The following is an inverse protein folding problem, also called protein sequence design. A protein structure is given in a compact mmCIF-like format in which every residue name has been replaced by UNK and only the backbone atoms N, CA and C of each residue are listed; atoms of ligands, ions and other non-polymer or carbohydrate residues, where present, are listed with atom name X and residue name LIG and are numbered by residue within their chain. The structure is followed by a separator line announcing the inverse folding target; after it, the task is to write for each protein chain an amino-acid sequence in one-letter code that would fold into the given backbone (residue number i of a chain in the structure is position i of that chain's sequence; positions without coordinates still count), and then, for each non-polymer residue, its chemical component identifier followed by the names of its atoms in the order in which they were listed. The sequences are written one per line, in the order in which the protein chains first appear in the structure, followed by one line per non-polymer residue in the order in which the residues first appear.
data_IF_533948470396
#
_entry.id   IF_533948470396
#
_cell.length_a   1.000
_cell.length_b   1.000
_cell.length_c   1.000
_cell.angle_alpha   90.00
_cell.angle_beta   90.00
_cell.angle_gamma   90.00
#
_symmetry.space_group_name_H-M   'P 1'
#
loop_
_entity.id
_entity.type
_entity.pdbx_description
1 polymer ?
#
# COMPACT_ATOMS: atom_id res chain seq x y z
N UNK A 1 -19.37 -21.52 -16.85
CA UNK A 1 -19.01 -20.37 -16.37
C UNK A 1 -18.50 -20.57 -15.15
N UNK A 2 -17.19 -20.08 -15.24
CA UNK A 2 -16.82 -19.97 -13.69
C UNK A 2 -17.15 -18.78 -12.96
N UNK A 3 -17.65 -19.48 -11.50
CA UNK A 3 -18.20 -18.27 -10.54
C UNK A 3 -16.82 -18.60 -9.66
N UNK A 4 -16.28 -17.10 -9.62
CA UNK A 4 -15.24 -16.49 -8.98
C UNK A 4 -15.00 -16.82 -7.39
N UNK A 5 -14.48 -17.46 -6.76
CA UNK A 5 -14.68 -17.70 -5.42
C UNK A 5 -13.83 -16.65 -4.92
N UNK A 6 -14.75 -15.30 -4.68
CA UNK A 6 -14.01 -14.53 -3.49
C UNK A 6 -13.74 -14.81 -2.18
N UNK A 7 -12.66 -15.27 -1.79
CA UNK A 7 -12.14 -15.11 0.27
C UNK A 7 -12.89 -13.99 0.46
N UNK A 8 -14.04 -14.22 1.35
CA UNK A 8 -14.22 -12.53 2.16
C UNK A 8 -13.54 -13.28 3.54
N UNK A 9 -12.26 -12.52 3.52
CA UNK A 9 -11.79 -12.40 5.15
C UNK A 9 -12.70 -11.53 5.66
N UNK A 10 -13.44 -11.81 6.84
CA UNK A 10 -14.21 -10.85 8.03
C UNK A 10 -13.15 -10.52 9.08
N UNK A 11 -12.94 -9.27 9.46
CA UNK A 11 -12.11 -8.68 10.82
C UNK A 11 -13.32 -9.54 11.83
N UNK A 12 -12.44 -10.04 12.47
CA UNK A 12 -13.26 -10.43 14.46
C UNK A 12 -13.78 -8.98 14.91
N UNK A 13 -12.68 -8.64 15.13
CA UNK A 13 -13.11 -7.43 16.46
C UNK A 13 -11.68 -6.30 16.33
N UNK A 14 -11.87 -5.02 15.95
CA UNK A 14 -11.19 -3.79 16.18
C UNK A 14 -11.26 -3.06 17.10
N UNK A 15 -10.06 -3.50 18.25
CA UNK A 15 -9.52 -2.59 19.54
C UNK A 15 -9.01 -1.38 19.40
N UNK A 16 -9.28 -0.28 19.36
CA UNK A 16 -8.65 1.21 19.82
C UNK A 16 -8.98 0.98 20.78
N UNK A 17 -7.40 1.54 21.12
CA UNK A 17 -6.62 2.05 22.79
C UNK A 17 -5.79 3.62 22.75
N UNK A 18 -6.60 4.33 23.33
CA UNK A 18 -5.51 5.58 23.64
C UNK A 18 -4.86 5.67 24.69
N UNK A 19 -3.94 6.17 24.42
CA UNK A 19 -2.50 5.43 25.44
C UNK A 19 -1.95 6.87 25.30
N UNK A 20 -1.79 8.17 26.30
CA UNK A 20 -0.83 9.49 26.20
C UNK A 20 -1.24 9.72 24.92
N UNK A 21 -2.19 9.79 24.67
CA UNK A 21 -2.77 10.95 23.23
C UNK A 21 -2.28 10.03 22.13
N UNK A 22 -2.03 8.91 22.36
CA UNK A 22 -1.62 8.29 20.90
C UNK A 22 -2.66 7.12 20.53
N UNK A 23 -3.50 6.77 19.53
CA UNK A 23 -4.39 5.88 19.08
C UNK A 23 -3.68 4.70 18.82
N UNK A 24 -3.65 3.43 18.97
CA UNK A 24 -3.54 2.40 19.31
C UNK A 24 -4.45 1.47 18.42
N UNK A 25 -4.52 1.44 17.24
CA UNK A 25 -5.42 0.29 16.53
C UNK A 25 -4.82 -1.13 16.46
N UNK A 26 -5.80 -2.06 17.16
CA UNK A 26 -5.24 -3.63 17.28
C UNK A 26 -6.21 -4.19 16.46
N UNK A 27 -5.75 -4.87 15.30
CA UNK A 27 -6.85 -5.65 14.34
C UNK A 27 -6.98 -7.16 14.29
N UNK A 28 -7.75 -8.04 15.01
CA UNK A 28 -7.62 -9.26 15.24
C UNK A 28 -7.80 -9.97 14.44
N UNK A 29 -7.43 -11.12 13.44
CA UNK A 29 -7.49 -11.60 12.48
C UNK A 29 -8.51 -13.29 12.80
N UNK A 30 -9.29 -13.41 12.31
CA UNK A 30 -10.63 -15.03 12.50
C UNK A 30 -10.70 -15.07 11.50
N UNK A 31 -11.49 -16.22 11.38
CA UNK A 31 -11.88 -17.08 10.01
C UNK A 31 -13.29 -17.07 10.53
N UNK A 32 -14.43 -17.03 9.32
CA UNK A 32 -15.02 -16.65 9.22
C UNK A 32 -16.27 -18.29 9.27
N UNK A 33 -16.62 -18.49 10.07
CA UNK A 33 -17.89 -19.96 10.72
C UNK A 33 -19.15 -19.54 10.38
N UNK A 34 -19.67 -18.56 10.21
CA UNK A 34 -21.36 -18.18 10.74
C UNK A 34 -22.22 -18.41 9.43
N UNK A 35 -23.15 -19.11 9.32
CA UNK A 35 -24.02 -18.89 8.52
C UNK A 35 -24.78 -17.35 8.23
N UNK A 36 -24.68 -17.02 6.96
CA UNK A 36 -25.91 -15.83 6.73
C UNK A 36 -27.32 -15.66 6.94
N UNK A 37 -27.15 -14.42 7.92
CA UNK A 37 -28.83 -14.81 8.39
C UNK A 37 -29.18 -13.14 8.62
N UNK A 38 -29.89 -13.11 7.32
CA UNK A 38 -30.56 -11.36 6.94
C UNK A 38 -31.55 -11.26 7.82
N UNK A 39 -31.09 -10.45 8.94
CA UNK A 39 -31.93 -9.76 9.64
C UNK A 39 -31.22 -8.56 10.04
N UNK A 40 -32.07 -7.40 10.07
CA UNK A 40 -30.95 -5.91 10.58
C UNK A 40 -30.94 -5.95 12.37
N UNK A 41 -30.28 -5.30 13.54
CA UNK A 41 -30.62 -5.59 14.72
C UNK A 41 -31.32 -4.33 14.82
N UNK A 42 -32.44 -4.61 16.15
CA UNK A 42 -33.02 -3.77 16.74
C UNK A 42 -32.65 -2.63 18.39
N UNK A 43 -32.21 -1.84 17.73
CA UNK A 43 -32.08 -0.80 18.53
C UNK A 43 -32.76 -1.18 19.87
N UNK A 44 -32.09 -0.62 21.53
CA UNK A 44 -32.59 -0.57 22.32
C UNK A 44 -31.36 0.41 23.38
N UNK A 45 -32.09 1.43 23.28
CA UNK A 45 -31.46 2.64 24.08
C UNK A 45 -30.86 2.49 25.09
N UNK A 46 -30.18 3.74 25.12
CA UNK A 46 -29.28 4.59 26.84
C UNK A 46 -29.24 5.85 26.10
N UNK A 47 -29.50 6.92 27.72
CA UNK A 47 -30.12 7.92 27.58
C UNK A 47 -28.93 9.24 27.23
N UNK A 48 -29.04 10.12 26.24
CA UNK A 48 -28.26 11.36 26.35
C UNK A 48 -27.90 12.14 24.99
N UNK A 49 -29.43 12.51 24.55
CA UNK A 49 -29.20 13.05 23.20
C UNK A 49 -29.18 14.37 22.66
N UNK A 50 -27.56 14.49 22.59
CA UNK A 50 -27.66 15.64 21.76
C UNK A 50 -28.26 14.62 20.43
N UNK A 51 -29.10 14.64 19.74
CA UNK A 51 -29.79 14.44 18.64
C UNK A 51 -28.72 14.56 17.59
N UNK A 52 -27.65 13.59 17.66
CA UNK A 52 -26.83 14.06 16.23
C UNK A 52 -27.42 13.58 15.13
N UNK A 53 -27.78 13.99 14.34
CA UNK A 53 -28.21 13.91 12.91
C UNK A 53 -27.18 12.90 12.15
N UNK A 54 -26.68 12.25 12.34
CA UNK A 54 -25.46 11.75 11.83
C UNK A 54 -25.33 11.47 10.38
N UNK A 55 -23.92 11.82 10.39
CA UNK A 55 -23.62 12.27 8.74
C UNK A 55 -22.21 11.43 8.61
N UNK A 56 -22.38 10.19 8.19
CA UNK A 56 -20.86 9.01 8.16
C UNK A 56 -20.13 9.16 7.03
N UNK A 57 -18.59 9.99 7.34
CA UNK A 57 -17.91 9.71 5.39
C UNK A 57 -16.82 8.58 6.29
N UNK A 58 -16.19 7.96 5.00
CA UNK A 58 -14.75 7.66 5.34
C UNK A 58 -13.45 8.59 5.24
N UNK A 59 -12.89 8.87 6.38
CA UNK A 59 -12.08 10.06 6.97
C UNK A 59 -10.80 8.90 6.55
N UNK A 60 -9.40 9.61 5.96
CA UNK A 60 -8.10 9.11 6.28
C UNK A 60 -7.76 9.54 7.64
N UNK A 61 -7.55 8.83 8.80
CA UNK A 61 -7.06 8.58 9.93
C UNK A 61 -5.89 8.49 10.34
N UNK A 62 -5.33 8.08 9.22
CA UNK A 62 -3.80 7.40 9.42
C UNK A 62 -3.50 7.74 7.67
N UNK A 63 -2.45 8.38 7.08
CA UNK A 63 -1.72 7.99 5.78
C UNK A 63 -1.11 7.30 5.59
N UNK A 64 -1.28 6.94 4.03
CA UNK A 64 -0.35 5.49 3.78
C UNK A 64 1.61 6.13 3.66
N UNK A 65 2.00 5.10 4.12
CA UNK A 65 3.60 5.01 4.05
C UNK A 65 4.17 4.19 2.85
N UNK A 66 5.41 3.96 2.11
CA UNK A 66 5.70 2.83 1.39
C UNK A 66 5.78 1.61 2.44
N UNK A 67 5.35 1.63 2.93
CA UNK A 67 5.62 -0.25 3.97
C UNK A 67 3.94 -0.49 5.02
N UNK A 68 3.31 0.21 4.87
CA UNK A 68 1.50 0.11 5.51
C UNK A 68 0.79 1.44 4.72
N UNK A 69 -0.35 0.58 4.80
CA UNK A 69 -1.83 0.90 3.85
C UNK A 69 -2.43 2.14 4.93
N UNK A 70 -2.96 3.40 4.13
CA UNK A 70 -3.67 4.24 5.01
C UNK A 70 -4.77 3.41 5.81
N UNK A 71 -5.34 4.42 7.13
CA UNK A 71 -6.46 3.50 7.60
C UNK A 71 -7.32 4.92 8.10
N UNK A 72 -8.31 4.61 7.21
CA UNK A 72 -9.78 5.14 7.22
C UNK A 72 -11.05 4.95 8.20
N UNK A 73 -11.21 6.13 8.89
CA UNK A 73 -12.44 5.51 9.81
C UNK A 73 -13.96 5.97 9.26
N UNK A 74 -14.79 4.99 9.67
CA UNK A 74 -16.04 5.43 9.00
C UNK A 74 -17.01 6.58 10.44
N UNK A 75 -16.58 7.55 10.53
CA UNK A 75 -16.86 8.80 11.43
C UNK A 75 -18.16 9.63 11.25
N UNK A 76 -18.65 10.17 11.91
CA UNK A 76 -19.85 10.86 11.71
C UNK A 76 -19.23 12.22 12.09
N UNK A 77 -19.16 13.22 10.53
CA UNK A 77 -18.46 14.44 10.38
C UNK A 77 -19.25 15.43 11.45
N UNK A 78 -20.38 15.05 11.76
CA UNK A 78 -21.14 16.10 12.97
C UNK A 78 -20.30 15.89 14.68
N UNK A 79 -20.19 15.04 14.80
CA UNK A 79 -19.69 14.48 16.35
C UNK A 79 -18.52 13.67 16.59
N UNK A 80 -17.37 13.23 15.67
CA UNK A 80 -16.43 12.27 15.52
C UNK A 80 -17.09 10.73 16.22
N UNK A 81 -17.87 10.31 15.97
CA UNK A 81 -18.22 8.90 16.57
C UNK A 81 -17.91 8.46 15.55
N UNK A 82 -16.99 7.38 15.45
CA UNK A 82 -16.44 6.21 14.98
C UNK A 82 -17.35 5.08 14.84
N UNK A 83 -17.71 4.37 14.03
CA UNK A 83 -18.19 3.22 13.61
C UNK A 83 -17.57 2.04 13.63
N UNK A 84 -16.24 2.25 12.37
CA UNK A 84 -15.83 1.04 11.43
C UNK A 84 -14.19 1.76 10.94
N UNK A 85 -13.79 1.21 10.51
CA UNK A 85 -12.09 1.36 10.16
C UNK A 85 -11.56 -0.23 9.46
N UNK A 86 -11.10 0.69 7.85
CA UNK A 86 -10.49 0.28 7.07
C UNK A 86 -9.18 0.45 6.89
N UNK A 87 -8.02 -0.47 6.58
CA UNK A 87 -7.23 -0.15 5.49
C UNK A 87 -7.50 0.06 4.15
N UNK A 88 -6.85 1.08 3.70
CA UNK A 88 -7.10 1.69 2.04
C UNK A 88 -5.96 0.65 1.32
N UNK A 89 -6.74 -0.49 0.12
CA UNK A 89 -5.40 -1.32 -0.16
C UNK A 89 -4.79 -0.82 -0.98
N UNK A 90 -3.64 -1.09 -1.59
CA UNK A 90 -2.60 -1.15 -2.51
C UNK A 90 -2.45 0.24 -2.05
N UNK A 91 -2.35 1.00 -0.80
CA UNK A 91 -2.21 2.60 -1.20
C UNK A 91 -1.13 2.61 -0.29
N UNK A 92 0.16 1.64 0.30
CA UNK A 92 0.94 1.42 0.32
C UNK A 92 1.93 1.59 -0.89
N UNK A 93 1.73 0.40 -1.51
CA UNK A 93 2.08 0.60 -2.94
C UNK A 93 1.87 1.82 -3.67
N UNK A 94 1.01 2.29 -3.69
CA UNK A 94 0.89 3.73 -4.68
C UNK A 94 2.01 4.76 -3.87
N UNK A 95 1.61 4.33 -2.12
CA UNK A 95 3.48 5.63 -1.83
C UNK A 95 4.14 5.56 -2.02
N UNK A 96 5.00 3.94 -2.22
CA UNK A 96 6.15 3.54 -2.71
C UNK A 96 6.61 4.02 -3.72
N UNK A 97 5.89 4.02 -4.94
CA UNK A 97 5.81 4.40 -6.55
C UNK A 97 5.75 5.79 -6.61
N UNK A 98 5.14 6.98 -5.33
CA UNK A 98 5.13 8.07 -5.64
C UNK A 98 6.59 8.58 -5.25
N UNK A 99 6.95 8.24 -4.07
CA UNK A 99 8.13 8.04 -3.22
C UNK A 99 9.48 7.77 -4.05
N UNK A 100 9.07 6.94 -5.35
CA UNK A 100 10.13 6.68 -6.28
C UNK A 100 10.58 7.04 -7.36
N UNK A 101 9.27 8.05 -7.70
CA UNK A 101 8.94 8.98 -8.43
C UNK A 101 9.59 10.05 -8.35
N UNK A 102 9.23 10.86 -6.87
CA UNK A 102 9.90 12.03 -6.83
C UNK A 102 11.51 11.72 -6.65
N UNK A 103 12.01 10.89 -5.55
CA UNK A 103 13.55 10.69 -5.78
C UNK A 103 13.89 10.74 -7.34
N UNK A 104 13.56 9.77 -8.20
CA UNK A 104 14.21 9.93 -9.67
C UNK A 104 14.02 11.47 -10.07
N UNK A 105 12.70 12.24 -9.76
CA UNK A 105 12.65 13.82 -10.78
C UNK A 105 13.69 14.64 -9.58
N UNK A 106 13.79 14.69 -8.66
CA UNK A 106 14.35 15.33 -7.57
C UNK A 106 15.83 15.28 -7.50
N UNK A 107 16.22 13.82 -7.91
CA UNK A 107 17.71 13.77 -7.77
C UNK A 107 18.55 14.71 -8.61
N UNK A 108 19.71 15.18 -7.71
CA UNK A 108 20.98 15.87 -8.65
C UNK A 108 21.34 15.25 -10.58
N UNK A 109 21.85 16.41 -10.52
CA UNK A 109 22.44 15.66 -12.15
C UNK A 109 23.48 14.67 -12.46
N UNK A 110 23.04 13.41 -12.91
CA UNK A 110 24.18 12.40 -13.04
C UNK A 110 23.89 11.22 -12.00
N UNK A 111 23.42 11.46 -11.11
CA UNK A 111 23.29 11.07 -9.58
C UNK A 111 22.79 9.24 -9.93
N UNK A 112 23.24 8.73 -8.95
CA UNK A 112 22.46 7.43 -8.88
C UNK A 112 21.31 7.49 -7.80
N UNK A 113 20.19 6.93 -8.03
CA UNK A 113 19.29 7.00 -7.09
C UNK A 113 19.32 5.48 -6.65
N UNK A 114 18.85 4.83 -5.00
CA UNK A 114 18.82 3.61 -4.77
C UNK A 114 17.43 3.28 -3.92
N UNK A 115 16.72 2.81 -4.86
CA UNK A 115 15.25 2.19 -3.81
C UNK A 115 15.76 0.78 -3.30
N UNK A 116 15.27 0.90 -1.89
CA UNK A 116 15.63 -0.16 -1.42
C UNK A 116 14.34 -0.76 -0.38
N UNK A 117 13.70 -2.10 -0.71
CA UNK A 117 12.75 -2.25 -0.15
C UNK A 117 12.60 -3.85 0.31
N UNK A 118 11.91 -4.41 1.14
CA UNK A 118 11.44 -5.95 1.32
C UNK A 118 10.43 -6.28 1.09
N UNK A 119 9.63 -5.39 0.27
CA UNK A 119 8.23 -5.82 0.49
C UNK A 119 7.35 -5.65 -0.81
N UNK A 120 8.22 -4.37 -1.57
CA UNK A 120 7.54 -4.66 -3.02
C UNK A 120 8.59 -5.35 -4.26
N UNK A 121 8.00 -6.00 -5.15
CA UNK A 121 8.55 -6.31 -6.22
C UNK A 121 8.31 -6.08 -7.52
N UNK A 122 7.55 -5.14 -7.73
CA UNK A 122 7.34 -4.20 -8.60
C UNK A 122 7.19 -2.95 -8.81
N UNK A 123 7.03 -2.21 -10.18
CA UNK A 123 6.78 -0.57 -9.97
C UNK A 123 5.35 -0.86 -11.04
N UNK A 124 4.91 0.62 -10.78
CA UNK A 124 4.05 1.09 -11.75
C UNK A 124 4.91 1.50 -12.83
N UNK A 125 4.30 1.64 -13.72
CA UNK A 125 5.29 1.97 -14.85
C UNK A 125 5.41 3.48 -15.70
N UNK A 126 4.40 4.34 -14.37
CA UNK A 126 4.85 5.70 -13.97
C UNK A 126 6.68 6.09 -13.67
N UNK A 127 6.97 4.99 -12.47
CA UNK A 127 8.30 4.90 -12.03
C UNK A 127 9.13 5.13 -13.36
N UNK A 128 8.79 4.16 -13.86
CA UNK A 128 9.84 3.51 -15.56
C UNK A 128 9.74 5.15 -16.60
N UNK A 129 8.66 5.27 -16.71
CA UNK A 129 8.30 6.53 -17.51
C UNK A 129 9.36 8.30 -16.80
N UNK A 130 9.21 8.20 -15.31
CA UNK A 130 9.64 9.30 -14.82
C UNK A 130 11.12 8.80 -15.04
N UNK A 131 11.95 7.97 -15.05
CA UNK A 131 13.56 7.05 -15.28
C UNK A 131 13.63 7.88 -16.43
N UNK A 132 12.48 7.42 -17.68
CA UNK A 132 12.69 7.63 -18.96
C UNK A 132 13.03 8.83 -19.22
N UNK A 133 12.75 9.71 -18.48
CA UNK A 133 12.16 11.70 -18.70
C UNK A 133 13.67 12.08 -18.12
N UNK A 134 14.63 11.13 -17.10
CA UNK A 134 15.52 11.37 -16.80
C UNK A 134 16.99 10.72 -17.00
N UNK A 135 17.22 11.10 -18.28
CA UNK A 135 18.33 10.29 -19.19
C UNK A 135 19.37 10.43 -18.63
N UNK A 136 19.87 10.99 -17.80
CA UNK A 136 20.79 11.55 -16.18
C UNK A 136 21.25 10.65 -15.36
N UNK A 137 20.16 10.11 -15.27
CA UNK A 137 19.45 9.45 -13.66
C UNK A 137 19.75 7.62 -13.67
N UNK A 138 21.32 7.20 -13.11
CA UNK A 138 21.33 5.52 -12.79
C UNK A 138 19.80 5.43 -11.67
N UNK A 139 19.71 4.21 -12.23
CA UNK A 139 18.86 3.69 -10.47
C UNK A 139 18.87 1.93 -10.24
N UNK A 140 19.04 2.09 -9.06
CA UNK A 140 19.63 1.14 -8.29
C UNK A 140 18.52 0.49 -7.40
N UNK A 141 18.30 -0.34 -7.83
CA UNK A 141 16.89 -1.58 -6.99
C UNK A 141 17.40 -2.32 -6.13
N UNK A 142 17.51 -2.46 -4.78
CA UNK A 142 17.62 -3.17 -3.90
C UNK A 142 16.38 -4.29 -3.45
N UNK A 143 15.68 -5.16 -3.75
CA UNK A 143 14.62 -5.81 -3.25
C UNK A 143 14.59 -7.33 -2.51
N UNK A 144 13.83 -7.84 -2.26
CA UNK A 144 13.64 -9.43 -2.09
C UNK A 144 12.66 -10.07 -2.95
N UNK A 145 13.42 -11.58 -3.14
CA UNK A 145 12.30 -12.43 -3.35
C UNK A 145 12.79 -13.43 -3.36
N UNK A 146 11.83 -14.62 -2.44
CA UNK A 146 11.66 -15.53 -2.29
C UNK A 146 13.08 -16.02 -0.93
N UNK A 147 12.54 -14.82 -0.29
CA UNK A 147 13.96 -14.95 1.30
C UNK A 147 15.08 -14.54 0.75
N UNK A 148 15.49 -14.20 -0.33
CA UNK A 148 16.36 -14.16 -0.41
C UNK A 148 16.81 -12.45 -1.47
N UNK A 149 18.04 -11.59 -1.10
CA UNK A 149 17.98 -10.00 -1.72
C UNK A 149 19.08 -9.94 -3.12
N UNK A 150 18.36 -9.32 -3.81
CA UNK A 150 18.93 -9.03 -4.85
C UNK A 150 19.08 -7.52 -5.19
N UNK A 151 20.05 -7.10 -6.50
CA UNK A 151 20.56 -5.70 -6.62
C UNK A 151 19.81 -5.93 -7.79
N UNK A 152 19.60 -4.97 -8.82
CA UNK A 152 19.76 -4.75 -10.28
C UNK A 152 19.62 -2.80 -10.48
N UNK A 153 21.14 -2.54 -11.27
CA UNK A 153 21.21 -1.49 -11.61
C UNK A 153 20.85 -1.27 -13.24
N UNK A 154 19.83 0.17 -13.27
CA UNK A 154 19.62 0.40 -14.45
C UNK A 154 20.30 1.51 -14.88
N UNK A 155 21.11 1.29 -16.06
CA UNK A 155 22.00 2.97 -16.44
C UNK A 155 21.33 3.52 -17.16
N UNK A 156 21.65 4.62 -16.56
CA UNK A 156 21.53 5.88 -17.27
C UNK A 156 21.06 6.12 -19.21
N UNK A 157 19.99 6.27 -19.42
CA UNK A 157 19.35 6.58 -20.77
C UNK A 157 19.16 5.09 -21.21
N UNK A 158 18.51 3.56 -20.30
CA UNK A 158 18.11 2.86 -20.73
C UNK A 158 17.08 3.01 -21.24
N UNK A 159 16.57 1.66 -22.05
CA UNK A 159 15.41 2.26 -22.95
C UNK A 159 14.50 1.18 -21.76
N UNK A 160 13.55 1.97 -20.50
CA UNK A 160 13.00 1.21 -20.40
C UNK A 160 11.20 0.85 -20.42
N UNK A 161 10.62 1.31 -21.24
CA UNK A 161 9.87 1.63 -21.66
C UNK A 161 9.22 0.58 -21.84
N UNK A 162 9.93 -0.21 -22.75
CA UNK A 162 9.32 -1.60 -23.65
C UNK A 162 9.02 -2.69 -22.29
N UNK A 163 9.67 -2.53 -21.05
CA UNK A 163 9.53 -3.52 -19.97
C UNK A 163 8.60 -3.58 -19.02
N UNK A 164 7.58 -2.54 -19.84
CA UNK A 164 6.12 -2.20 -18.90
C UNK A 164 5.19 -3.19 -19.82
N UNK A 165 4.67 -4.00 -18.89
CA UNK A 165 3.70 -5.03 -18.96
C UNK A 165 2.13 -4.34 -19.39
N UNK A 166 1.58 -5.49 -19.90
CA UNK A 166 -0.14 -4.85 -20.69
C UNK A 166 -0.99 -4.61 -19.64
N UNK A 167 -0.93 -4.18 -18.18
CA UNK A 167 -1.39 -4.43 -16.92
C UNK A 167 -0.43 -2.99 -16.26
N UNK A 168 0.11 -2.31 -16.87
CA UNK A 168 0.65 -1.31 -16.53
C UNK A 168 2.18 -1.23 -15.08
N UNK A 169 2.41 -2.78 -15.67
CA UNK A 169 3.72 -2.62 -14.14
C UNK A 169 5.09 -3.31 -14.78
N UNK A 170 5.97 -3.19 -13.75
CA UNK A 170 7.60 -4.20 -14.82
C UNK A 170 7.93 -4.61 -13.14
N UNK A 171 8.08 -5.81 -13.14
CA UNK A 171 8.78 -7.09 -12.40
C UNK A 171 10.00 -6.79 -11.94
N UNK A 172 10.15 -6.08 -10.76
CA UNK A 172 11.64 -6.60 -10.85
C UNK A 172 12.58 -7.55 -11.12
N UNK A 173 12.50 -8.50 -10.99
CA UNK A 173 12.59 -9.71 -11.39
C UNK A 173 12.68 -9.59 -13.04
N UNK A 174 12.00 -8.78 -13.89
CA UNK A 174 11.90 -8.82 -15.57
C UNK A 174 13.06 -7.51 -15.51
N UNK A 175 13.06 -6.80 -14.41
CA UNK A 175 14.38 -5.63 -14.57
C UNK A 175 15.15 -6.46 -14.54
N UNK A 176 16.24 -7.00 -13.67
CA UNK A 176 16.85 -8.28 -12.98
C UNK A 176 17.32 -9.10 -14.51
N UNK A 177 16.42 -9.83 -15.50
CA UNK A 177 16.50 -10.13 -16.02
C UNK A 177 17.48 -9.49 -17.56
N UNK A 178 16.84 -8.23 -17.67
CA UNK A 178 17.05 -7.49 -18.49
C UNK A 178 18.42 -6.42 -18.21
N UNK A 179 19.05 -6.75 -17.31
CA UNK A 179 20.08 -5.65 -16.94
C UNK A 179 21.31 -6.41 -15.98
N UNK A 180 20.81 -7.64 -15.98
CA UNK A 180 22.12 -8.65 -15.03
C UNK A 180 22.26 -8.03 -13.54
N UNK A 181 20.66 -8.42 -12.68
CA UNK A 181 20.68 -8.26 -11.62
C UNK A 181 21.53 -9.34 -11.32
N UNK A 182 22.02 -9.33 -9.74
CA UNK A 182 22.63 -10.14 -8.95
C UNK A 182 21.71 -10.44 -7.38
N UNK A 183 22.60 -11.64 -6.60
CA UNK A 183 22.11 -11.80 -5.67
C UNK A 183 22.94 -11.02 -4.10
N UNK A 184 21.99 -10.24 -3.54
CA UNK A 184 22.85 -9.59 -2.67
C UNK A 184 23.68 -10.99 -1.77
N UNK A 185 24.89 -11.55 -1.30
CA UNK A 185 25.14 -12.36 -0.22
C UNK A 185 25.87 -11.86 0.87
N UNK A 186 25.52 -11.99 1.84
CA UNK A 186 25.56 -11.65 3.46
C UNK A 186 27.25 -12.37 3.72
N UNK A 187 28.10 -11.19 3.53
CA UNK A 187 29.67 -11.41 3.96
C UNK A 187 29.55 -12.34 5.32
#
# INVERSE_FOLDING_TARGET
MNEAVYADFIYESVRCEQINGDYFVHIYEGEDTHPKKDTPPSDSGGSGSESCHHNFEWVTVQEATAIADAVLAYECTNCGRVTDYMKEPNSAFAQFNKESITSIETAQKNAAVTLDTDIWNSFQGSVLSALSSRPDITLVIKYRYEGKRYTVTIPAGSDVLSLIDENGYCGFRTLDSWFGGSELTVG
#
